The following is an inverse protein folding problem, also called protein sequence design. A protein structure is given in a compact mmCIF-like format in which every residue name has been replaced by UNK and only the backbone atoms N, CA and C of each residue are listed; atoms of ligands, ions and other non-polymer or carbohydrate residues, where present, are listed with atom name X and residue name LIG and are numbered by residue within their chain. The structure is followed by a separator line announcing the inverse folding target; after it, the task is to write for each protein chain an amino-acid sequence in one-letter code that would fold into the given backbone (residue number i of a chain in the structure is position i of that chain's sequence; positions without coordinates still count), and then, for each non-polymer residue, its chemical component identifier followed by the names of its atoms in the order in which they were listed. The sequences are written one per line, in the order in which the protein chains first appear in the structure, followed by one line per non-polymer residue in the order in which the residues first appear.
data_IF_592994304148
#
_entry.id   IF_592994304148
#
_cell.length_a   1.000
_cell.length_b   1.000
_cell.length_c   1.000
_cell.angle_alpha   90.00
_cell.angle_beta   90.00
_cell.angle_gamma   90.00
#
_symmetry.space_group_name_H-M   'P 1'
#
loop_
_entity.id
_entity.type
_entity.pdbx_description
1 polymer ?
#
# COMPACT_ATOMS: atom_id res chain seq x y z
N UNK A 1 21.65 5.44 3.27
CA UNK A 1 21.48 5.89 4.71
C UNK A 1 20.53 7.37 4.97
N UNK A 2 19.26 7.09 6.16
CA UNK A 2 17.96 7.78 6.60
C UNK A 2 18.92 9.24 6.63
N UNK A 3 18.54 10.53 6.41
CA UNK A 3 18.55 11.59 6.97
C UNK A 3 18.76 12.16 8.20
N UNK A 4 19.09 13.51 8.49
CA UNK A 4 18.57 13.72 9.70
C UNK A 4 17.63 13.78 10.07
N UNK A 5 16.46 14.36 9.41
CA UNK A 5 14.69 14.27 9.12
C UNK A 5 14.28 13.16 9.23
N UNK A 6 15.15 12.21 8.62
CA UNK A 6 14.49 10.73 8.42
C UNK A 6 14.60 9.83 9.91
N UNK A 7 15.79 10.07 10.55
CA UNK A 7 15.88 9.42 11.77
C UNK A 7 15.27 10.20 12.95
N UNK A 8 14.52 11.36 12.76
CA UNK A 8 13.75 11.81 13.72
C UNK A 8 12.13 11.62 13.63
N UNK A 9 11.73 11.31 12.52
CA UNK A 9 10.60 10.82 12.39
C UNK A 9 10.80 9.43 12.07
N UNK A 10 11.45 8.62 12.00
CA UNK A 10 11.96 7.32 12.73
C UNK A 10 11.74 7.67 14.21
N UNK A 11 12.45 7.87 14.63
CA UNK A 11 11.97 8.21 16.24
C UNK A 11 10.42 8.34 16.79
N UNK A 12 10.04 9.02 16.26
CA UNK A 12 8.40 9.42 16.31
C UNK A 12 7.65 8.69 16.15
N UNK A 13 7.82 7.77 15.37
CA UNK A 13 7.05 6.57 14.74
C UNK A 13 6.12 6.22 15.76
N UNK A 14 7.13 5.10 17.05
CA UNK A 14 6.34 4.34 18.06
C UNK A 14 5.40 5.46 18.87
N UNK A 15 5.76 6.87 19.16
CA UNK A 15 4.55 7.65 19.55
C UNK A 15 3.61 7.91 18.70
N UNK A 16 3.65 7.99 17.34
CA UNK A 16 2.54 7.39 16.51
C UNK A 16 1.91 7.00 16.55
N UNK A 17 2.27 5.46 16.73
CA UNK A 17 1.57 4.35 16.73
C UNK A 17 1.02 3.65 17.91
N UNK A 18 1.45 4.85 19.29
CA UNK A 18 0.76 4.87 20.68
C UNK A 18 -0.42 5.79 20.54
N UNK A 19 -0.42 7.40 20.00
CA UNK A 19 -1.41 8.34 20.46
C UNK A 19 -2.27 8.02 19.65
N UNK A 20 -2.35 7.62 18.19
CA UNK A 20 -3.16 7.02 17.65
C UNK A 20 -4.49 5.88 18.23
N UNK A 21 -3.62 5.49 19.41
CA UNK A 21 -4.49 4.44 20.36
C UNK A 21 -5.32 5.59 21.32
N UNK A 22 -5.17 6.58 22.34
CA UNK A 22 -5.37 7.09 22.99
C UNK A 22 -6.00 8.37 22.48
N UNK A 23 -6.09 8.67 20.91
CA UNK A 23 -6.77 9.88 20.82
C UNK A 23 -8.01 10.19 19.90
N UNK A 24 -8.24 8.54 19.43
CA UNK A 24 -9.79 7.70 18.73
C UNK A 24 -9.79 8.77 17.21
N UNK A 25 -8.19 8.86 16.74
CA UNK A 25 -8.04 9.57 15.27
C UNK A 25 -8.56 8.04 14.52
N UNK A 26 -9.56 8.58 13.82
CA UNK A 26 -10.35 7.32 13.15
C UNK A 26 -8.95 6.56 12.53
N UNK A 27 -8.93 4.93 12.60
CA UNK A 27 -8.28 3.87 12.18
C UNK A 27 -9.61 3.86 11.28
N UNK A 28 -9.50 4.25 10.07
CA UNK A 28 -10.54 4.05 8.91
C UNK A 28 -9.86 2.36 8.72
N UNK A 29 -11.21 2.00 8.67
CA UNK A 29 -10.75 0.41 7.81
C UNK A 29 -12.16 0.11 7.39
N UNK A 30 -12.03 0.20 5.98
CA UNK A 30 -13.57 -0.15 5.10
C UNK A 30 -13.59 -1.23 4.31
N UNK A 31 -14.22 -2.08 4.13
CA UNK A 31 -14.33 -3.28 3.97
C UNK A 31 -15.97 -3.46 2.98
N UNK A 32 -15.43 -4.75 1.66
CA UNK A 32 -16.11 -5.10 0.66
C UNK A 32 -17.24 -6.13 1.27
N UNK A 33 -18.68 -5.32 2.98
CA UNK A 33 -19.14 -6.60 3.28
C UNK A 33 -20.32 -7.02 2.58
N UNK A 34 -20.75 -6.78 1.16
CA UNK A 34 -21.65 -7.54 0.30
C UNK A 34 -20.58 -8.20 -0.92
N UNK A 35 -19.50 -8.27 -0.63
CA UNK A 35 -18.89 -9.22 -1.84
C UNK A 35 -19.40 -8.79 -3.33
N UNK A 36 -19.36 -7.25 -3.29
CA UNK A 36 -19.39 -6.77 -4.83
C UNK A 36 -18.21 -6.99 -5.66
N UNK A 37 -18.68 -7.56 -6.75
CA UNK A 37 -17.52 -8.35 -7.64
C UNK A 37 -17.15 -6.79 -8.24
N UNK A 38 -15.74 -6.76 -8.47
CA UNK A 38 -15.09 -5.66 -9.80
C UNK A 38 -16.28 -5.88 -11.28
N UNK A 39 -16.04 -4.90 -11.66
CA UNK A 39 -16.94 -4.16 -13.19
C UNK A 39 -15.39 -4.71 -14.29
N UNK A 40 -14.15 -4.39 -13.31
CA UNK A 40 -13.18 -4.41 -14.45
C UNK A 40 -12.35 -4.87 -13.45
N UNK A 41 -11.79 -6.75 -14.23
CA UNK A 41 -10.55 -7.50 -13.68
C UNK A 41 -9.73 -6.90 -13.21
N UNK A 42 -8.98 -7.02 -12.11
CA UNK A 42 -7.92 -6.53 -11.14
C UNK A 42 -6.61 -6.54 -12.54
N UNK A 43 -6.87 -8.10 -12.42
CA UNK A 43 -5.34 -8.86 -13.04
C UNK A 43 -5.01 -8.15 -15.04
N UNK A 44 -6.01 -7.56 -15.33
CA UNK A 44 -6.10 -6.86 -16.42
C UNK A 44 -4.89 -5.28 -16.14
N UNK A 45 -4.50 -5.22 -14.83
CA UNK A 45 -4.01 -4.06 -14.83
C UNK A 45 -2.05 -4.53 -14.90
N UNK A 46 -1.46 -3.72 -14.71
CA UNK A 46 0.07 -3.84 -14.88
C UNK A 46 0.73 -2.38 -13.92
N UNK A 47 2.10 -2.62 -13.71
CA UNK A 47 2.92 -2.00 -13.17
C UNK A 47 4.72 -1.85 -13.63
N UNK A 48 4.86 -0.96 -13.83
CA UNK A 48 6.03 -0.57 -14.22
C UNK A 48 6.58 -0.42 -12.93
N UNK A 49 8.26 -1.30 -12.49
CA UNK A 49 8.61 -1.41 -11.15
C UNK A 49 10.19 -0.44 -11.44
N UNK A 50 10.65 -0.32 -10.72
CA UNK A 50 11.34 0.99 -10.28
C UNK A 50 12.75 0.80 -11.44
N UNK A 51 13.32 -1.02 -11.75
CA UNK A 51 13.95 -1.09 -12.87
C UNK A 51 13.56 -1.24 -13.84
N UNK A 52 12.94 -0.53 -13.96
CA UNK A 52 11.61 -0.82 -15.56
C UNK A 52 11.01 -1.99 -15.89
N UNK A 53 11.40 -3.24 -15.21
CA UNK A 53 10.80 -4.46 -15.60
C UNK A 53 9.06 -4.30 -15.58
N UNK A 54 8.10 -4.59 -16.31
CA UNK A 54 6.61 -4.83 -16.14
C UNK A 54 6.20 -5.92 -15.55
N UNK A 55 5.40 -5.70 -14.41
CA UNK A 55 4.97 -6.75 -13.42
C UNK A 55 3.52 -6.65 -13.97
N UNK A 56 3.17 -7.83 -14.64
CA UNK A 56 1.59 -8.15 -14.61
C UNK A 56 0.86 -8.59 -13.40
N UNK A 57 -0.06 -8.14 -13.27
CA UNK A 57 -1.15 -8.31 -12.08
C UNK A 57 -1.82 -9.82 -11.92
N UNK A 58 -1.50 -10.24 -12.97
CA UNK A 58 -1.81 -11.54 -13.43
C UNK A 58 -1.31 -12.67 -13.61
N UNK A 59 -0.03 -12.53 -13.28
CA UNK A 59 0.94 -13.47 -12.56
C UNK A 59 0.78 -13.76 -11.18
N UNK A 60 -0.23 -13.16 -10.31
CA UNK A 60 0.11 -12.97 -9.31
C UNK A 60 -1.69 -13.44 -9.26
N UNK A 61 -2.31 -14.21 -10.03
CA UNK A 61 -3.72 -14.73 -9.55
C UNK A 61 -3.55 -15.89 -8.75
N UNK A 62 -4.54 -15.78 -7.92
CA UNK A 62 -4.49 -16.43 -6.93
C UNK A 62 -4.08 -16.26 -5.59
N UNK A 63 -3.40 -15.40 -5.04
CA UNK A 63 -3.28 -14.59 -4.43
C UNK A 63 -3.54 -13.30 -3.70
N UNK A 64 -3.74 -13.05 -2.86
CA UNK A 64 -3.85 -11.70 -1.98
C UNK A 64 -2.80 -10.48 -2.94
N UNK A 65 -3.27 -9.44 -3.17
CA UNK A 65 -2.68 -8.65 -3.38
C UNK A 65 -2.43 -7.19 -1.91
N UNK A 66 -1.75 -7.19 -1.75
CA UNK A 66 -1.52 -5.58 -0.85
C UNK A 66 -1.31 -4.18 -1.53
N UNK A 67 -1.56 -3.32 -1.86
CA UNK A 67 -1.13 -2.33 -2.54
C UNK A 67 -0.90 -1.06 -1.85
N UNK A 68 0.41 -0.27 -1.57
CA UNK A 68 0.70 0.53 -0.86
C UNK A 68 1.21 2.03 -1.50
N UNK A 69 0.28 2.80 -0.91
CA UNK A 69 1.25 4.01 -1.74
C UNK A 69 2.15 4.68 -0.95
N UNK A 70 3.20 5.19 -0.78
CA UNK A 70 4.39 5.28 -0.30
C UNK A 70 4.95 6.28 -0.05
N UNK A 71 6.13 7.08 0.39
CA UNK A 71 6.96 7.96 0.49
C UNK A 71 8.01 7.92 1.33
N UNK A 72 9.46 8.57 1.26
CA UNK A 72 10.67 8.07 2.05
C UNK A 72 11.11 9.39 3.30
N UNK A 73 9.83 10.35 2.74
CA UNK A 73 10.48 11.60 4.07
C UNK A 73 8.45 11.94 4.92
N UNK A 74 8.45 10.65 4.93
CA UNK A 74 6.93 10.72 6.09
C UNK A 74 6.65 10.03 7.62
N UNK A 75 6.39 10.82 8.09
CA UNK A 75 6.17 9.52 9.45
C UNK A 75 5.74 8.33 10.05
N UNK A 76 4.75 8.23 8.55
CA UNK A 76 4.86 6.59 8.29
C UNK A 76 5.61 5.85 7.76
N UNK A 77 7.38 6.43 7.54
CA UNK A 77 7.95 5.81 6.88
C UNK A 77 8.59 4.29 7.13
N UNK A 78 8.33 4.09 8.85
CA UNK A 78 8.87 2.81 9.20
C UNK A 78 7.99 1.86 8.87
N UNK A 79 6.97 2.13 8.35
CA UNK A 79 6.09 0.81 8.31
C UNK A 79 6.61 0.35 6.93
N UNK A 80 7.82 0.37 6.18
CA UNK A 80 8.59 -0.11 5.52
C UNK A 80 8.91 -1.34 6.19
N UNK A 81 9.15 -1.08 7.58
CA UNK A 81 10.01 -2.70 7.88
C UNK A 81 8.71 -3.64 8.81
N UNK A 82 7.79 -2.98 8.70
CA UNK A 82 6.51 -4.04 8.89
C UNK A 82 6.45 -4.47 7.79
N UNK A 83 5.86 -3.73 6.78
CA UNK A 83 5.80 -3.93 5.17
C UNK A 83 6.78 -5.62 4.75
N UNK A 84 7.89 -4.86 5.29
CA UNK A 84 8.79 -6.25 4.96
C UNK A 84 8.52 -7.29 6.05
N UNK A 85 8.30 -6.94 6.84
CA UNK A 85 7.80 -8.72 7.77
C UNK A 85 6.67 -9.14 7.26
N UNK A 86 5.87 -8.69 7.01
CA UNK A 86 4.39 -8.87 6.09
C UNK A 86 5.05 -9.88 4.98
N UNK A 87 5.40 -9.34 4.08
CA UNK A 87 6.32 -10.16 2.91
C UNK A 87 7.15 -11.03 3.17
N UNK A 88 7.72 -11.04 3.95
CA UNK A 88 8.76 -12.33 4.47
C UNK A 88 7.88 -13.28 5.20
N UNK A 89 7.11 -13.30 6.33
CA UNK A 89 5.98 -14.27 7.21
C UNK A 89 4.80 -14.33 6.38
N UNK A 90 4.39 -14.01 5.67
CA UNK A 90 2.90 -13.97 4.73
C UNK A 90 3.03 -14.07 3.28
N UNK A 91 4.19 -13.91 2.94
CA UNK A 91 4.42 -13.67 1.26
C UNK A 91 3.86 -15.15 0.36
N UNK A 92 3.43 -16.05 1.37
CA UNK A 92 2.95 -17.82 0.49
C UNK A 92 1.23 -17.21 0.16
N UNK A 93 1.00 -16.16 1.04
CA UNK A 93 -0.38 -15.76 0.88
C UNK A 93 -0.61 -14.49 0.08
N UNK A 94 -0.14 -13.25 0.67
CA UNK A 94 -0.18 -12.08 0.33
C UNK A 94 1.23 -11.32 -0.44
N UNK A 95 1.01 -10.71 -1.64
CA UNK A 95 2.18 -10.00 -2.60
C UNK A 95 1.90 -8.63 -2.10
N UNK A 96 3.28 -7.65 -1.81
CA UNK A 96 3.28 -6.67 -1.66
C UNK A 96 3.72 -5.66 -2.41
N UNK A 97 2.83 -4.78 -2.83
CA UNK A 97 3.08 -4.20 -3.71
C UNK A 97 3.38 -2.55 -3.73
N UNK A 98 4.44 -1.81 -3.60
CA UNK A 98 4.30 0.00 -3.28
C UNK A 98 4.54 0.20 -4.31
N UNK A 99 3.78 1.77 -4.34
CA UNK A 99 3.76 2.76 -5.19
C UNK A 99 4.34 4.14 -4.83
N UNK A 100 5.61 4.69 -4.60
CA UNK A 100 5.87 6.09 -4.10
C UNK A 100 5.27 6.99 -5.04
N UNK A 101 4.60 8.07 -4.43
CA UNK A 101 4.12 9.15 -4.81
C UNK A 101 4.42 10.59 -3.86
N UNK A 102 4.71 11.89 -4.87
CA UNK A 102 5.22 12.98 -4.22
C UNK A 102 3.72 13.94 -3.71
N UNK A 103 2.45 13.33 -3.62
CA UNK A 103 1.42 13.90 -3.56
C UNK A 103 1.06 14.91 -2.33
N UNK A 104 1.45 13.87 -1.35
CA UNK A 104 1.37 13.89 -0.01
C UNK A 104 2.21 14.67 0.76
N UNK A 105 2.45 16.34 0.66
CA UNK A 105 3.04 17.02 1.34
C UNK A 105 5.01 17.37 0.72
N UNK A 106 4.68 16.66 -0.68
CA UNK A 106 5.76 16.69 -1.43
C UNK A 106 7.01 15.58 -0.77
N UNK A 107 6.57 14.41 0.13
CA UNK A 107 7.32 13.39 0.69
C UNK A 107 8.43 12.65 -0.01
N UNK A 108 7.75 12.94 -1.57
CA UNK A 108 8.70 11.58 -1.83
C UNK A 108 9.47 12.70 -3.32
N UNK A 109 10.63 13.68 -3.17
CA UNK A 109 11.05 14.07 -3.85
C UNK A 109 11.92 13.83 -4.45
N UNK A 110 12.94 12.41 -4.34
CA UNK A 110 14.14 11.52 -4.76
C UNK A 110 13.09 11.02 -6.35
N UNK A 111 14.65 11.25 -7.31
CA UNK A 111 14.33 9.76 -8.64
C UNK A 111 14.28 8.56 -8.07
N UNK A 112 13.42 7.71 -8.68
CA UNK A 112 13.41 6.19 -8.80
C UNK A 112 14.51 5.01 -8.31
N UNK A 113 15.78 5.93 -8.89
CA UNK A 113 17.10 4.88 -8.29
C UNK A 113 17.01 5.62 -6.98
N UNK A 114 17.11 6.40 -6.43
CA UNK A 114 17.25 6.92 -5.00
C UNK A 114 15.90 6.14 -4.04
N UNK A 115 15.00 6.14 -4.57
CA UNK A 115 13.71 5.33 -3.95
C UNK A 115 14.32 4.03 -3.59
N UNK A 116 14.43 3.47 -4.45
CA UNK A 116 15.03 1.49 -4.30
C UNK A 116 15.72 1.62 -3.50
N UNK A 117 16.91 2.73 -3.64
CA UNK A 117 18.18 2.04 -2.72
C UNK A 117 17.91 2.30 -1.24
N UNK A 118 16.95 3.86 -1.05
CA UNK A 118 16.48 4.06 -0.26
C UNK A 118 15.86 2.90 0.74
N UNK A 119 14.77 2.16 0.26
CA UNK A 119 13.89 1.39 0.99
C UNK A 119 15.03 -0.27 0.75
N UNK A 120 16.11 -0.25 0.20
CA UNK A 120 17.02 -1.39 -0.02
C UNK A 120 17.97 -1.10 1.18
N UNK A 121 18.63 0.22 1.47
CA UNK A 121 19.23 -0.09 2.26
C UNK A 121 19.05 0.28 4.00
N UNK A 122 17.77 1.01 4.06
CA UNK A 122 17.23 1.82 5.65
C UNK A 122 16.31 0.30 5.99
N UNK A 123 15.48 -0.61 5.14
CA UNK A 123 14.48 -1.46 5.34
C UNK A 123 14.16 -2.72 4.93
N UNK A 124 15.34 -2.91 4.27
CA UNK A 124 15.77 -4.45 3.25
C UNK A 124 14.91 -4.85 2.33
N UNK A 125 13.94 -3.63 1.59
CA UNK A 125 12.71 -4.52 1.41
C UNK A 125 12.63 -5.15 -0.05
N UNK A 126 12.54 -5.97 -0.15
CA UNK A 126 12.59 -7.10 -0.96
C UNK A 126 11.03 -7.52 -1.95
N UNK A 127 10.29 -6.82 -1.81
CA UNK A 127 8.88 -7.05 -2.07
C UNK A 127 9.06 -5.90 -3.55
N UNK A 128 8.09 -5.42 -4.63
CA UNK A 128 8.07 -5.13 -5.76
C UNK A 128 7.95 -3.50 -5.38
N UNK A 129 8.60 -2.80 -5.52
CA UNK A 129 8.49 -1.01 -5.95
C UNK A 129 8.37 -0.60 -6.71
N UNK A 130 7.24 0.14 -7.30
CA UNK A 130 7.02 0.96 -8.63
C UNK A 130 7.27 1.96 -8.52
N UNK A 131 7.67 2.46 -10.16
CA UNK A 131 8.08 3.72 -10.62
C UNK A 131 6.82 4.60 -9.71
N UNK A 132 7.91 6.00 -9.21
CA UNK A 132 7.12 7.25 -8.37
C UNK A 132 5.59 7.30 -9.54
N UNK A 133 4.65 7.63 -9.38
CA UNK A 133 3.48 7.99 -9.99
C UNK A 133 2.57 8.78 -8.78
N UNK A 134 1.31 9.45 -9.81
CA UNK A 134 0.09 10.03 -9.23
C UNK A 134 -0.58 8.54 -8.17
N UNK A 135 -1.16 8.61 -7.95
CA UNK A 135 -2.13 8.13 -7.11
C UNK A 135 -3.48 8.63 -6.45
N UNK A 136 -3.91 10.24 -6.59
CA UNK A 136 -5.16 11.10 -6.39
C UNK A 136 -5.49 11.04 -7.71
N UNK A 137 -6.35 11.14 -7.72
CA UNK A 137 -7.52 12.00 -9.00
C UNK A 137 -6.63 12.36 -9.59
N UNK A 138 -6.12 12.48 -10.88
CA UNK A 138 -6.12 13.77 -11.95
C UNK A 138 -6.06 12.59 -13.12
N UNK A 139 -6.05 13.32 -14.20
CA UNK A 139 -5.54 13.09 -15.74
C UNK A 139 -4.01 11.55 -15.78
N UNK A 140 -3.59 12.11 -15.09
CA UNK A 140 -1.97 11.36 -14.76
C UNK A 140 -1.86 10.19 -13.40
N UNK A 141 -3.24 10.15 -13.04
CA UNK A 141 -3.41 9.03 -11.71
C UNK A 141 -3.13 7.60 -12.59
N UNK A 142 -2.52 6.73 -11.62
CA UNK A 142 -2.00 5.78 -12.11
C UNK A 142 -3.21 4.47 -12.03
N UNK A 143 -3.57 3.84 -13.38
CA UNK A 143 -4.44 3.30 -13.74
C UNK A 143 -4.79 2.40 -12.17
N UNK A 144 -4.05 1.66 -12.01
CA UNK A 144 -4.21 1.01 -10.55
C UNK A 144 -4.72 1.77 -9.28
N UNK A 145 -4.82 2.92 -9.36
CA UNK A 145 -5.00 3.31 -8.19
C UNK A 145 -6.39 4.15 -8.52
N UNK A 146 -6.90 4.60 -9.74
CA UNK A 146 -8.13 5.02 -10.67
C UNK A 146 -9.20 3.44 -10.17
N UNK A 147 -8.52 2.50 -10.23
CA UNK A 147 -9.30 1.50 -10.14
C UNK A 147 -10.06 0.99 -8.57
N UNK A 148 -8.64 1.25 -8.00
CA UNK A 148 -8.90 1.26 -6.12
C UNK A 148 -9.98 1.97 -5.98
N UNK A 149 -9.93 3.31 -6.88
CA UNK A 149 -10.86 4.55 -5.63
C UNK A 149 -11.95 4.83 -6.82
N UNK A 150 -12.48 3.92 -7.39
CA UNK A 150 -14.14 4.09 -8.31
C UNK A 150 -14.75 2.79 -8.20
N UNK A 151 -15.80 3.18 -7.56
CA UNK A 151 -16.46 1.91 -7.01
C UNK A 151 -17.49 1.61 -8.45
N UNK A 152 -17.05 2.10 -9.73
CA UNK A 152 -17.60 1.72 -10.79
C UNK A 152 -17.01 1.32 -11.37
N UNK A 153 -15.41 0.53 -11.14
CA UNK A 153 -14.74 -0.31 -11.17
C UNK A 153 -14.17 -1.43 -11.05
N UNK A 154 -13.79 -0.98 -9.55
CA UNK A 154 -13.90 -1.89 -8.27
C UNK A 154 -15.25 -2.21 -7.72
N UNK A 155 -16.30 -1.83 -7.97
CA UNK A 155 -17.81 -2.57 -7.41
C UNK A 155 -18.50 -1.55 -6.52
N UNK A 156 -17.72 -1.36 -5.26
CA UNK A 156 -17.68 -0.56 -4.02
C UNK A 156 -16.98 0.63 -3.13
N UNK A 157 -15.39 0.83 -3.81
CA UNK A 157 -14.98 1.72 -2.83
C UNK A 157 -14.47 2.64 -3.92
N UNK A 158 -14.98 3.84 -3.30
CA UNK A 158 -14.32 5.41 -3.81
C UNK A 158 -13.87 6.14 -2.72
N UNK A 159 -12.88 5.57 -1.89
CA UNK A 159 -11.78 6.52 -1.06
C UNK A 159 -10.33 6.31 -1.85
N UNK A 160 -10.27 7.21 -2.20
CA UNK A 160 -8.89 7.81 -2.88
C UNK A 160 -7.64 7.66 -1.31
N UNK A 161 -6.49 7.17 -2.04
CA UNK A 161 -5.32 7.36 -0.25
C UNK A 161 -5.54 8.65 0.04
N UNK A 162 -5.49 8.77 1.41
CA UNK A 162 -6.05 10.26 2.33
C UNK A 162 -4.74 10.54 2.41
N UNK A 163 -3.59 9.73 2.81
CA UNK A 163 -1.80 10.31 2.91
C UNK A 163 -1.12 8.86 2.67
N UNK A 164 -0.02 9.56 2.57
CA UNK A 164 1.00 8.32 2.35
C UNK A 164 0.79 6.91 3.03
N UNK A 165 1.16 5.65 2.59
CA UNK A 165 0.80 4.78 3.59
C UNK A 165 -0.66 4.35 4.19
N UNK A 166 -1.12 4.45 2.65
CA UNK A 166 -2.52 3.86 3.19
C UNK A 166 -2.48 2.45 2.65
N UNK A 167 -3.38 1.64 2.54
CA UNK A 167 -3.07 0.39 1.74
C UNK A 167 -4.71 -0.22 1.28
N UNK A 168 -4.32 -0.73 0.37
CA UNK A 168 -5.55 -1.69 -0.69
C UNK A 168 -5.09 -3.13 -0.36
N UNK A 169 -6.44 -4.02 0.23
CA UNK A 169 -6.16 -5.55 0.09
C UNK A 169 -7.07 -6.03 -1.15
N UNK A 170 -6.49 -6.76 -2.11
CA UNK A 170 -7.41 -7.40 -3.23
C UNK A 170 -6.98 -8.99 -3.21
N UNK A 171 -8.44 -9.38 -3.02
CA UNK A 171 -8.27 -10.84 -2.79
C UNK A 171 -8.14 -11.77 -3.73
N UNK A 172 -7.79 -12.66 -3.85
CA UNK A 172 -7.52 -14.24 -4.75
C UNK A 172 -8.05 -14.14 -6.26
N UNK A 173 -9.73 -13.90 -5.89
CA UNK A 173 -10.29 -13.58 -6.92
C UNK A 173 -10.25 -12.31 -7.94
N UNK A 174 -9.30 -11.52 -7.37
CA UNK A 174 -9.35 -9.92 -7.60
C UNK A 174 -10.19 -9.02 -7.84
N UNK A 175 -11.24 -9.11 -5.86
CA UNK A 175 -11.65 -8.45 -5.60
C UNK A 175 -11.47 -7.39 -5.03
N UNK A 176 -11.27 -6.16 -4.67
CA UNK A 176 -10.94 -5.22 -3.53
C UNK A 176 -11.84 -5.70 -2.16
N UNK A 177 -11.26 -6.17 -1.15
CA UNK A 177 -12.02 -6.52 -0.30
C UNK A 177 -11.87 -5.41 1.04
N UNK A 178 -10.83 -4.82 1.17
CA UNK A 178 -10.86 -3.82 2.30
C UNK A 178 -9.48 -2.46 1.57
N UNK A 179 -10.02 -1.36 2.40
CA UNK A 179 -9.02 -0.21 2.59
C UNK A 179 -8.83 -0.19 4.00
N UNK A 180 -7.26 0.90 3.81
CA UNK A 180 -6.69 0.84 5.23
C UNK A 180 -6.33 2.20 5.31
N UNK A 181 -6.58 2.88 6.42
CA UNK A 181 -5.95 3.98 6.82
C UNK A 181 -4.14 4.19 7.12
N UNK A 182 -3.43 5.25 6.78
CA UNK A 182 -2.21 5.21 7.22
C UNK A 182 -1.45 4.85 7.96
N UNK A 183 -2.58 5.05 9.29
CA UNK A 183 -2.19 4.69 10.80
C UNK A 183 -2.67 3.21 10.93
N UNK A 184 -3.57 2.58 10.50
CA UNK A 184 -3.51 1.25 10.36
C UNK A 184 -2.21 0.01 9.85
N UNK A 185 -1.09 -0.59 10.89
CA UNK A 185 -0.05 -0.88 10.81
C UNK A 185 -0.50 -2.15 9.84
N UNK A 186 0.50 -2.50 9.15
CA UNK A 186 0.83 -3.58 8.18
C UNK A 186 0.73 -4.87 8.95
N UNK A 187 0.93 -4.97 9.96
CA UNK A 187 1.39 -5.91 11.12
C UNK A 187 0.27 -6.16 12.32
N UNK A 188 -0.97 -5.29 11.67
CA UNK A 188 -2.17 -5.24 12.64
C UNK A 188 -2.93 -6.49 12.52
N UNK A 189 -3.98 -6.89 13.90
CA UNK A 189 -4.39 -7.96 13.64
C UNK A 189 -5.45 -7.77 12.46
N UNK A 190 -5.92 -6.78 12.42
CA UNK A 190 -7.19 -6.62 11.53
C UNK A 190 -6.46 -6.52 10.25
N UNK A 191 -5.53 -6.57 9.69
CA UNK A 191 -4.49 -7.07 8.59
C UNK A 191 -3.85 -7.92 8.21
N UNK A 192 -3.71 -8.46 9.39
CA UNK A 192 -2.93 -10.02 9.42
C UNK A 192 -4.48 -11.05 9.25
N UNK A 193 -5.72 -10.58 9.83
CA UNK A 193 -6.89 -11.47 9.86
C UNK A 193 -7.65 -11.79 8.60
N UNK A 194 -7.18 -10.72 7.69
CA UNK A 194 -8.11 -9.60 6.06
C UNK A 194 -7.04 -10.79 5.29
N UNK A 195 -6.17 -11.16 5.54
CA UNK A 195 -4.86 -11.74 4.73
C UNK A 195 -4.79 -13.26 4.88
N UNK A 196 -5.16 -13.54 6.42
CA UNK A 196 -5.37 -15.35 6.90
C UNK A 196 -6.41 -15.61 6.94
N UNK A 197 -7.80 -14.92 6.82
CA UNK A 197 -9.02 -16.09 6.79
C UNK A 197 -9.13 -15.55 5.05
N UNK A 198 -9.99 -16.86 4.42
CA UNK A 198 -10.21 -17.57 3.18
C UNK A 198 -11.30 -16.48 2.97
N UNK A 199 -11.77 -15.67 2.24
CA UNK A 199 -12.28 -15.27 1.62
C UNK A 199 -13.43 -16.12 1.43
N UNK A 200 -14.97 -15.60 2.22
CA UNK A 200 -15.63 -16.55 2.26
C UNK A 200 -16.47 -16.47 0.85
N UNK A 201 -16.77 -17.20 -0.41
CA UNK A 201 -17.38 -16.66 -1.39
C UNK A 201 -19.19 -16.96 -1.53
#
# INVERSE_FOLDING_TARGET
MKTTKQRFLSFLYPFLKGFTKLSGTHRTVLKNKNGTKPLTPFENFFAVLNGGQILLLKEWRGKKILVVNTASNCGYTEQYNELQQLHETYGHLVRVIAFPSNEFGAQEKADDTSIIRFCQDNFGVQFPVAKKCAVLPSPQQHPIFRWLSSKEQNGWNDQSPRWNFCKYLVNEEGMLTHYFDPAVSPMSEVVIESITNKTIA
#
